data_IF_243699198317
#
_entry.id   IF_243699198317
#
_cell.length_a   1.000
_cell.length_b   1.000
_cell.length_c   1.000
_cell.angle_alpha   90.00
_cell.angle_beta   90.00
_cell.angle_gamma   90.00
#
_symmetry.space_group_name_H-M   'P 1'
#
loop_
_entity.id
_entity.type
_entity.pdbx_description
1 polymer ?
#
# COMPACT_ATOMS: atom_id res chain seq x y z
N UNK A 1 9.28 4.47 0.17
CA UNK A 1 10.14 4.60 -0.88
C UNK A 1 11.29 3.09 -0.48
N UNK A 2 11.49 3.14 0.49
CA UNK A 2 12.10 1.61 0.42
C UNK A 2 11.12 0.64 1.12
N UNK A 3 10.89 -0.56 0.04
CA UNK A 3 10.67 -1.88 0.29
C UNK A 3 11.23 -2.22 1.90
N UNK A 4 11.03 -2.12 3.19
CA UNK A 4 11.34 -2.69 4.35
C UNK A 4 10.77 -4.56 4.54
N UNK A 5 10.98 -5.33 3.54
CA UNK A 5 10.59 -6.98 3.50
C UNK A 5 11.55 -7.49 3.88
N UNK A 6 11.21 -8.26 4.89
CA UNK A 6 12.46 -9.93 5.37
C UNK A 6 12.62 -10.45 4.08
N UNK A 7 13.92 -10.44 3.24
CA UNK A 7 13.85 -10.71 2.33
C UNK A 7 13.92 -12.44 2.27
N UNK A 8 14.39 -13.01 3.23
CA UNK A 8 14.43 -14.66 3.25
C UNK A 8 12.99 -15.08 3.50
N UNK A 9 11.91 -14.44 4.25
CA UNK A 9 10.98 -14.65 4.62
C UNK A 9 10.12 -14.75 3.35
N UNK A 10 8.65 -15.75 3.81
CA UNK A 10 7.65 -15.82 2.17
C UNK A 10 6.99 -14.54 2.53
N UNK A 11 6.22 -14.71 1.25
CA UNK A 11 5.10 -13.58 1.24
C UNK A 11 4.06 -13.49 2.52
N UNK A 12 3.21 -14.43 2.60
CA UNK A 12 2.40 -14.65 4.00
C UNK A 12 2.78 -14.61 5.28
N UNK A 13 4.54 -14.59 5.64
CA UNK A 13 5.42 -14.38 6.64
C UNK A 13 5.64 -12.85 6.82
N UNK A 14 6.17 -12.38 5.48
CA UNK A 14 5.94 -11.35 5.12
C UNK A 14 4.60 -10.47 5.83
N UNK A 15 3.77 -10.62 4.81
CA UNK A 15 2.44 -9.87 5.15
C UNK A 15 1.79 -9.60 6.80
N UNK A 16 2.23 -11.64 7.36
CA UNK A 16 1.91 -11.74 8.90
C UNK A 16 2.52 -11.05 9.78
N UNK A 17 3.60 -10.45 9.41
CA UNK A 17 4.08 -9.14 10.48
C UNK A 17 3.42 -8.06 10.25
N UNK A 18 2.21 -7.41 9.74
CA UNK A 18 1.72 -6.58 10.12
C UNK A 18 0.83 -6.83 10.85
N UNK A 19 0.65 -8.33 11.13
CA UNK A 19 -1.02 -8.47 12.48
C UNK A 19 -0.03 -8.42 13.77
N UNK A 20 1.20 -8.24 13.56
CA UNK A 20 2.13 -8.21 15.35
C UNK A 20 1.75 -6.90 16.36
N UNK A 21 1.00 -5.95 15.49
CA UNK A 21 0.37 -5.12 17.14
C UNK A 21 -1.00 -5.25 16.83
N UNK A 22 -1.70 -6.56 16.54
CA UNK A 22 -3.28 -6.88 16.86
C UNK A 22 -3.24 -8.48 17.84
N UNK A 23 -1.73 -8.79 18.09
CA UNK A 23 -1.69 -10.01 18.81
C UNK A 23 -2.10 -9.47 20.22
N UNK A 24 -3.05 -9.66 21.14
CA UNK A 24 -3.44 -9.98 22.44
C UNK A 24 -2.93 -10.77 23.18
N UNK A 25 -2.96 -12.09 22.73
CA UNK A 25 -2.15 -12.81 23.43
C UNK A 25 -0.84 -13.40 24.60
N UNK A 26 -0.78 -13.34 25.13
CA UNK A 26 0.89 -13.38 26.05
C UNK A 26 1.87 -14.62 25.26
N UNK A 27 2.65 -13.69 25.73
CA UNK A 27 4.05 -14.15 25.22
C UNK A 27 4.18 -15.91 25.70
N UNK A 28 3.79 -16.40 26.88
CA UNK A 28 3.78 -17.89 27.49
C UNK A 28 2.56 -18.42 26.84
N UNK A 29 1.80 -18.24 26.46
CA UNK A 29 0.78 -18.74 25.69
C UNK A 29 1.03 -19.08 24.44
N UNK A 30 1.40 -18.07 24.06
CA UNK A 30 1.52 -18.24 22.27
C UNK A 30 3.25 -19.26 22.22
N UNK A 31 3.50 -19.42 22.96
CA UNK A 31 5.13 -19.96 22.64
C UNK A 31 4.52 -21.84 23.45
N UNK A 32 3.58 -22.15 23.79
CA UNK A 32 2.35 -23.14 24.33
C UNK A 32 1.76 -23.81 22.74
N UNK A 33 1.44 -22.89 22.07
CA UNK A 33 0.43 -22.15 20.94
C UNK A 33 -0.75 -23.71 21.11
N UNK A 34 -1.48 -23.12 22.74
CA UNK A 34 -2.39 -23.99 23.32
C UNK A 34 -4.12 -22.30 22.93
N UNK A 35 -5.09 -23.99 23.33
CA UNK A 35 -6.15 -22.88 23.72
C UNK A 35 -6.27 -21.24 23.20
N UNK A 36 -6.50 -20.38 23.39
CA UNK A 36 -6.74 -18.77 22.80
C UNK A 36 -5.50 -18.37 22.21
N UNK A 37 -4.31 -18.76 22.08
CA UNK A 37 -2.88 -18.35 21.19
C UNK A 37 -3.21 -18.64 20.02
N UNK A 38 -3.63 -20.32 20.00
CA UNK A 38 -4.07 -20.92 18.68
C UNK A 38 -5.03 -20.38 17.91
N UNK A 39 -6.38 -19.66 18.56
CA UNK A 39 -7.78 -19.27 17.85
C UNK A 39 -7.04 -18.24 17.21
N UNK A 40 -6.40 -17.10 17.86
CA UNK A 40 -5.68 -15.54 17.30
C UNK A 40 -4.81 -16.14 16.08
N UNK A 41 -4.10 -16.84 16.01
CA UNK A 41 -2.94 -17.35 15.27
C UNK A 41 -4.01 -17.41 13.91
N UNK A 42 -4.84 -18.62 14.06
CA UNK A 42 -5.69 -19.21 12.71
C UNK A 42 -6.27 -17.89 11.94
N UNK A 43 -7.08 -17.16 13.19
CA UNK A 43 -7.76 -16.07 13.17
C UNK A 43 -7.03 -14.98 11.82
N UNK A 44 -5.99 -14.45 12.22
CA UNK A 44 -4.72 -13.65 12.24
C UNK A 44 -4.21 -13.97 10.90
N UNK A 45 -4.13 -15.45 10.13
CA UNK A 45 -4.02 -16.62 9.37
C UNK A 45 -4.98 -16.16 7.91
N UNK A 46 -6.23 -16.57 8.62
CA UNK A 46 -7.39 -16.17 7.56
C UNK A 46 -7.46 -14.94 7.20
N UNK A 47 -6.74 -13.96 7.88
CA UNK A 47 -7.27 -12.31 7.54
C UNK A 47 -5.83 -12.00 7.24
N UNK A 48 -4.76 -12.31 6.74
CA UNK A 48 -3.40 -12.55 5.56
C UNK A 48 -4.22 -13.60 4.58
N UNK A 49 -4.58 -14.36 4.60
CA UNK A 49 -5.28 -14.97 3.12
C UNK A 49 -6.20 -14.49 2.41
N UNK A 50 -7.16 -13.57 3.20
CA UNK A 50 -7.99 -12.45 2.57
C UNK A 50 -7.07 -11.45 2.09
N UNK A 51 -6.44 -10.99 2.44
CA UNK A 51 -4.92 -10.22 1.67
C UNK A 51 -4.76 -10.49 0.61
N UNK A 52 -4.21 -11.90 0.69
CA UNK A 52 -3.40 -12.56 0.03
C UNK A 52 -4.31 -12.32 -1.46
N UNK A 53 -5.46 -13.27 -1.13
CA UNK A 53 -6.72 -13.19 -2.21
C UNK A 53 -6.92 -11.37 -2.62
N UNK A 54 -7.23 -10.28 -1.70
CA UNK A 54 -7.52 -9.68 -2.70
C UNK A 54 -6.48 -8.85 -3.34
N UNK A 55 -5.05 -8.76 -2.95
CA UNK A 55 -3.95 -8.64 -3.53
C UNK A 55 -4.01 -9.57 -4.82
N UNK A 56 -3.93 -10.35 -5.52
CA UNK A 56 -4.09 -11.69 -5.98
C UNK A 56 -2.91 -12.56 -6.81
N UNK A 57 -2.37 -12.47 -5.10
CA UNK A 57 -0.97 -13.07 -4.91
C UNK A 57 -1.25 -14.74 -4.51
N UNK A 58 -1.57 -15.29 -4.50
CA UNK A 58 -2.16 -16.49 -3.78
C UNK A 58 -0.98 -17.64 -4.63
N UNK A 59 -0.66 -17.58 -6.07
CA UNK A 59 0.65 -18.23 -6.35
C UNK A 59 1.84 -17.91 -6.22
N UNK A 60 2.22 -17.40 -4.87
CA UNK A 60 3.58 -16.75 -4.67
C UNK A 60 3.55 -17.03 -3.00
N UNK A 61 2.38 -16.93 -2.29
CA UNK A 61 2.24 -17.10 -0.88
C UNK A 61 3.38 -17.70 -0.47
N UNK A 62 4.23 -18.63 -0.78
CA UNK A 62 5.15 -19.42 -0.17
C UNK A 62 6.73 -19.11 -1.14
N UNK A 63 6.09 -18.25 -1.99
CA UNK A 63 7.59 -18.11 -2.29
C UNK A 63 8.58 -16.67 -1.26
N UNK A 64 10.04 -17.17 -1.50
CA UNK A 64 10.93 -16.04 -0.32
C UNK A 64 10.53 -15.08 -0.94
N UNK A 65 10.13 -13.56 -0.40
CA UNK A 65 9.97 -12.17 -1.12
C UNK A 65 11.55 -12.11 -2.18
N UNK A 66 12.46 -12.28 -1.45
CA UNK A 66 14.17 -11.58 -2.42
C UNK A 66 14.08 -12.21 -3.36
N UNK A 67 12.95 -13.16 -4.17
CA UNK A 67 13.53 -13.98 -4.91
C UNK A 67 12.08 -13.27 -6.14
N UNK A 68 11.32 -12.56 -5.71
CA UNK A 68 10.22 -11.94 -6.71
C UNK A 68 11.14 -10.91 -6.97
N UNK A 69 10.16 -10.23 -8.36
CA UNK A 69 10.14 -9.07 -9.36
C UNK A 69 9.38 -7.77 -8.52
N UNK A 70 10.47 -6.10 -8.65
CA UNK A 70 9.91 -5.82 -7.67
C UNK A 70 8.85 -4.94 -7.60
N UNK A 71 8.15 -4.62 -8.71
CA UNK A 71 6.14 -4.80 -8.51
C UNK A 71 5.89 -5.72 -7.72
N UNK A 72 5.92 -6.76 -7.70
CA UNK A 72 5.56 -7.97 -6.75
C UNK A 72 6.16 -7.67 -5.35
N UNK A 73 6.76 -7.37 -4.94
CA UNK A 73 7.99 -6.81 -3.67
C UNK A 73 7.08 -5.27 -3.25
N UNK A 74 6.81 -4.51 -4.10
CA UNK A 74 5.51 -3.38 -3.66
C UNK A 74 3.92 -3.96 -2.90
N UNK A 75 3.49 -5.16 -4.12
CA UNK A 75 2.49 -5.27 -3.77
C UNK A 75 2.46 -6.40 -2.78
N UNK A 76 3.36 -6.74 -1.98
CA UNK A 76 3.57 -7.48 -0.57
C UNK A 76 3.76 -6.43 0.28
N UNK A 77 4.31 -5.82 -0.05
CA UNK A 77 4.29 -4.25 1.02
C UNK A 77 3.17 -3.57 1.47
N UNK A 78 2.42 -3.38 0.62
CA UNK A 78 0.68 -2.88 0.63
C UNK A 78 0.18 -4.17 1.05
N UNK A 79 0.03 -5.37 1.10
CA UNK A 79 -0.58 -6.45 1.68
C UNK A 79 -0.47 -6.39 3.34
N UNK A 80 1.55 -6.11 3.39
CA UNK A 80 1.69 -5.89 5.29
C UNK A 80 0.91 -4.84 5.82
N UNK A 81 1.10 -3.76 5.38
CA UNK A 81 0.30 -2.69 5.69
C UNK A 81 -1.37 -2.39 5.76
N UNK A 82 -1.99 -3.19 4.46
CA UNK A 82 -3.42 -3.82 4.31
C UNK A 82 -3.78 -4.65 5.50
N UNK A 83 -2.59 -5.53 6.34
CA UNK A 83 -2.83 -6.74 7.31
C UNK A 83 -2.94 -6.06 8.61
N UNK A 84 -2.82 -4.33 8.71
CA UNK A 84 -3.11 -3.95 9.77
C UNK A 84 -4.39 -3.67 10.29
N UNK A 85 -5.31 -3.49 8.71
CA UNK A 85 -6.42 -3.03 8.89
C UNK A 85 -6.43 -2.01 9.13
N UNK A 86 -5.40 -0.66 8.65
CA UNK A 86 -5.73 0.70 9.07
C UNK A 86 -6.84 1.41 8.65
N UNK A 87 -7.02 2.74 9.34
CA UNK A 87 -8.35 4.16 8.39
C UNK A 87 -7.78 4.75 7.90
N UNK A 88 -6.11 4.54 8.27
CA UNK A 88 -5.87 6.03 7.33
C UNK A 88 -4.48 5.15 6.74
N UNK A 89 -4.06 4.90 5.41
CA UNK A 89 -2.81 4.21 4.63
C UNK A 89 -2.21 5.79 3.88
N UNK A 90 -0.81 5.36 4.06
CA UNK A 90 -0.29 6.60 3.68
C UNK A 90 1.04 6.07 2.80
N UNK A 91 0.96 6.20 1.73
CA UNK A 91 1.50 5.70 0.40
C UNK A 91 2.54 6.77 0.19
N UNK A 92 4.14 6.66 0.19
CA UNK A 92 4.86 7.28 -0.46
C UNK A 92 5.73 6.77 -1.58
N UNK A 93 5.43 7.41 -2.57
CA UNK A 93 5.88 7.10 -4.29
C UNK A 93 5.78 5.49 -4.21
N UNK A 94 4.54 4.51 -4.37
CA UNK A 94 4.24 3.55 -4.55
C UNK A 94 4.22 3.17 -5.84
N UNK A 95 4.40 3.77 -6.56
CA UNK A 95 4.45 3.59 -8.18
C UNK A 95 5.87 4.02 -8.54
N UNK A 96 6.54 3.92 -7.90
CA UNK A 96 8.16 4.29 -8.62
C UNK A 96 8.86 2.70 -8.71
N UNK A 97 9.35 3.17 -9.85
CA UNK A 97 10.27 1.58 -10.52
C UNK A 97 9.54 0.64 -11.03
N UNK A 98 7.87 0.93 -11.09
CA UNK A 98 6.97 -0.19 -11.78
C UNK A 98 6.95 0.21 -13.37
N UNK A 99 6.75 -0.80 -14.08
CA UNK A 99 6.22 -0.72 -15.66
C UNK A 99 4.98 0.11 -15.40
N UNK A 100 4.01 0.09 -16.73
CA UNK A 100 2.81 0.83 -17.00
C UNK A 100 1.86 -0.37 -16.94
N UNK A 101 2.00 -1.38 -16.46
CA UNK A 101 0.64 -2.69 -15.96
C UNK A 101 0.59 -2.34 -14.95
N UNK A 102 2.11 -2.90 -14.17
CA UNK A 102 1.66 -2.73 -12.74
C UNK A 102 1.75 -1.73 -12.14
N UNK A 103 1.82 -0.37 -12.62
CA UNK A 103 1.29 0.89 -12.21
C UNK A 103 -0.44 1.07 -12.41
N UNK A 104 -0.92 -0.02 -13.47
CA UNK A 104 -2.29 0.17 -13.22
C UNK A 104 -3.18 -0.65 -12.24
N UNK A 105 -2.22 -1.76 -12.44
CA UNK A 105 -2.79 -3.18 -10.95
C UNK A 105 -2.68 -2.25 -9.67
N UNK A 106 -1.88 -1.03 -9.58
CA UNK A 106 -1.30 -0.54 -8.08
C UNK A 106 -2.39 0.36 -8.04
N UNK A 107 -2.86 1.04 -9.03
CA UNK A 107 -3.83 2.57 -8.75
C UNK A 107 -4.93 1.33 -8.41
N UNK A 108 -5.63 0.36 -9.22
CA UNK A 108 -6.88 -0.73 -9.01
C UNK A 108 -6.70 -0.48 -7.47
N UNK A 109 -5.67 -1.26 -7.19
CA UNK A 109 -5.57 -2.28 -5.84
C UNK A 109 -5.75 -0.61 -5.16
N UNK A 110 -5.42 0.56 -5.24
CA UNK A 110 -5.30 1.45 -4.37
C UNK A 110 -6.93 2.19 -3.94
N UNK A 111 -7.33 2.23 -5.57
CA UNK A 111 -9.02 2.30 -5.17
C UNK A 111 -10.29 1.33 -4.59
N UNK A 112 -9.50 0.33 -4.85
CA UNK A 112 -10.31 -1.01 -4.48
C UNK A 112 -10.40 -0.94 -2.56
N UNK A 113 -9.03 -0.42 -2.16
CA UNK A 113 -9.15 -0.89 -0.55
C UNK A 113 -9.64 0.67 -0.17
N UNK A 114 -9.81 1.51 -0.73
CA UNK A 114 -10.69 2.44 -0.72
C UNK A 114 -11.96 2.47 -0.65
N UNK A 115 -12.80 1.83 -1.68
CA UNK A 115 -13.65 1.19 -1.71
C UNK A 115 -14.24 0.05 -0.93
N UNK A 116 -13.30 -0.99 -0.71
CA UNK A 116 -14.22 -2.40 0.31
C UNK A 116 -13.60 -1.97 1.02
N UNK A 117 -12.87 -1.38 2.01
CA UNK A 117 -12.13 -1.16 3.20
C UNK A 117 -12.42 0.25 3.88
N UNK A 118 -12.91 1.28 3.34
CA UNK A 118 -13.41 2.63 3.63
C UNK A 118 -11.94 3.11 4.43
N UNK A 119 -11.26 2.56 3.60
CA UNK A 119 -9.52 2.92 4.35
C UNK A 119 -8.86 4.30 3.40
N UNK A 120 -9.09 5.81 4.54
CA UNK A 120 -8.75 6.73 3.70
C UNK A 120 -7.47 6.39 3.39
N UNK A 121 -7.01 7.14 1.98
CA UNK A 121 -5.57 7.08 1.36
C UNK A 121 -5.06 8.57 1.34
N UNK A 122 -3.79 8.86 1.69
CA UNK A 122 -2.69 9.32 1.20
C UNK A 122 -1.93 9.36 0.63
N UNK A 123 -1.57 9.70 -0.53
CA UNK A 123 -1.06 9.12 -1.73
C UNK A 123 -0.24 10.54 -1.91
N UNK A 124 1.13 10.05 -1.79
CA UNK A 124 2.69 10.89 -2.22
C UNK A 124 3.21 10.13 -3.93
N UNK A 125 2.65 11.34 -4.86
CA UNK A 125 3.68 10.55 -6.26
C UNK A 125 3.64 12.19 -6.77
N UNK A 126 4.70 11.65 -7.89
CA UNK A 126 4.90 12.83 -8.99
C UNK A 126 4.06 12.63 -10.41
N UNK A 127 3.59 11.44 -10.52
CA UNK A 127 3.20 11.14 -12.00
C UNK A 127 1.79 12.04 -11.70
N UNK A 128 1.86 13.01 -12.49
CA UNK A 128 0.62 13.89 -12.55
C UNK A 128 -0.73 12.94 -12.93
N UNK A 129 -0.44 12.17 -13.87
CA UNK A 129 -1.35 11.55 -14.82
C UNK A 129 -2.28 10.37 -13.57
N UNK A 130 -1.52 9.84 -12.91
CA UNK A 130 -2.02 8.79 -11.64
C UNK A 130 -2.52 10.18 -10.59
N UNK A 131 -1.87 10.60 -10.19
CA UNK A 131 -2.83 12.02 -9.07
C UNK A 131 -3.76 12.23 -9.02
N UNK A 132 -3.95 12.89 -10.79
CA UNK A 132 -5.74 13.39 -11.37
C UNK A 132 -6.42 12.12 -11.63
N UNK A 133 -5.82 11.16 -11.83
CA UNK A 133 -6.79 9.89 -12.45
C UNK A 133 -7.33 8.86 -10.91
N UNK A 134 -6.65 9.53 -9.77
CA UNK A 134 -7.31 8.54 -8.93
C UNK A 134 -7.38 8.89 -7.28
N UNK A 135 -7.75 10.59 -7.18
CA UNK A 135 -7.33 11.24 -6.17
C UNK A 135 -8.87 12.10 -6.25
N UNK A 136 -9.86 12.33 -5.03
CA UNK A 136 -10.45 12.68 -4.57
C UNK A 136 -10.16 14.46 -4.59
N UNK A 137 -9.27 14.27 -3.50
CA UNK A 137 -8.19 15.83 -3.31
C UNK A 137 -6.91 15.95 -4.05
N UNK A 138 -6.59 17.15 -4.11
CA UNK A 138 -5.20 16.99 -4.94
C UNK A 138 -4.78 18.18 -3.88
N UNK A 139 -3.30 18.03 -3.20
CA UNK A 139 -2.39 19.24 -2.95
C UNK A 139 -1.45 19.37 -3.37
N UNK A 140 -0.82 20.58 -3.84
CA UNK A 140 0.27 20.56 -4.64
C UNK A 140 1.35 21.31 -3.59
N UNK A 141 2.42 20.91 -3.60
CA UNK A 141 3.71 21.42 -3.21
C UNK A 141 4.59 21.96 -3.75
N UNK A 142 5.19 23.25 -3.69
CA UNK A 142 6.73 23.23 -4.90
C UNK A 142 7.95 23.88 -3.72
N UNK A 143 8.77 23.74 -3.82
CA UNK A 143 9.71 24.15 -2.40
C UNK A 143 9.04 24.03 -0.74
N UNK A 144 8.06 23.06 -0.55
CA UNK A 144 7.65 23.11 0.72
C UNK A 144 6.32 24.23 0.69
N UNK A 145 6.35 24.99 -0.40
CA UNK A 145 5.16 26.13 -0.63
C UNK A 145 3.67 25.23 -0.98
N UNK A 146 2.37 25.61 -0.50
CA UNK A 146 1.27 24.95 -0.96
C UNK A 146 0.99 26.06 -2.39
N UNK A 147 0.85 25.46 -3.07
CA UNK A 147 0.17 26.03 -4.70
C UNK A 147 -0.96 25.97 -5.41
N UNK A 148 -1.51 24.57 -4.72
CA UNK A 148 -2.67 23.83 -5.41
C UNK A 148 -3.52 23.25 -4.41
N UNK A 149 -4.55 23.55 -4.19
CA UNK A 149 -5.32 22.55 -3.04
C UNK A 149 -6.93 22.54 -3.11
N UNK A 150 -6.88 21.55 -4.24
CA UNK A 150 -9.01 21.06 -4.44
C UNK A 150 -8.97 19.99 -4.97
N UNK A 151 -10.12 19.48 -5.82
CA UNK A 151 -10.48 18.86 -6.91
C UNK A 151 -9.19 18.51 -7.93
N UNK A 152 -8.94 17.44 -8.66
CA UNK A 152 -7.79 17.36 -9.88
C UNK A 152 -8.15 18.06 -10.59
N UNK A 153 -9.69 18.55 -11.82
CA UNK A 153 -9.84 19.48 -12.71
C UNK A 153 -9.75 21.08 -11.75
N UNK A 154 -10.07 21.76 -11.06
CA UNK A 154 -9.32 22.89 -9.99
C UNK A 154 -7.87 22.90 -10.49
N UNK A 155 -7.54 22.08 -9.36
CA UNK A 155 -5.74 21.77 -9.56
C UNK A 155 -5.21 21.57 -10.97
N UNK A 156 -5.58 21.11 -11.83
CA UNK A 156 -4.68 21.15 -13.18
C UNK A 156 -5.50 22.37 -14.16
N UNK A 157 -6.16 23.25 -14.02
CA UNK A 157 -6.32 24.65 -14.63
C UNK A 157 -5.29 25.93 -13.78
N UNK A 158 -4.86 25.63 -12.39
CA UNK A 158 -4.82 25.94 -11.53
C UNK A 158 -3.18 27.26 -12.44
N UNK A 159 -3.07 28.61 -13.04
CA UNK A 159 -1.82 28.57 -13.49
C UNK A 159 -0.48 28.40 -12.44
N UNK A 160 -0.68 28.33 -11.29
CA UNK A 160 0.69 28.16 -10.60
C UNK A 160 1.26 27.18 -10.56
N UNK A 161 0.39 25.97 -10.61
CA UNK A 161 0.34 24.46 -10.94
C UNK A 161 1.00 24.34 -12.10
N UNK A 162 0.28 24.88 -12.85
CA UNK A 162 0.52 24.68 -14.90
C UNK A 162 2.10 25.14 -14.78
N UNK A 163 2.58 25.70 -14.39
CA UNK A 163 3.52 26.74 -14.49
C UNK A 163 5.07 25.77 -13.85
N UNK A 164 4.77 25.30 -12.08
CA UNK A 164 5.72 24.92 -11.74
C UNK A 164 5.58 22.48 -12.26
N UNK A 165 4.80 22.17 -12.85
CA UNK A 165 4.54 21.29 -12.83
C UNK A 165 4.80 20.69 -14.76
N UNK A 166 3.62 21.39 -15.14
CA UNK A 166 2.96 21.25 -16.84
C UNK A 166 3.95 22.15 -18.00
N UNK A 167 4.04 23.71 -17.08
CA UNK A 167 5.12 24.26 -18.09
C UNK A 167 6.25 24.09 -18.20
N UNK A 168 7.57 23.07 -17.47
CA UNK A 168 8.79 22.86 -17.42
C UNK A 168 8.80 21.35 -18.61
N UNK A 169 8.02 21.30 -19.87
CA UNK A 169 8.36 20.62 -20.80
C UNK A 169 9.64 21.10 -21.40
N UNK A 170 10.24 20.56 -21.04
CA UNK A 170 11.40 20.61 -22.00
C UNK A 170 11.89 19.27 -22.43
#
# INVERSE_FOLDING_TARGET
QNIALFKGMSVIDNIMTGRNLKIRTNLLLQALWWGPARREELAHRAKVEEVIDFLEIQHIRKTPVGRLPYGLQKRVDLGRALAMEPSILLLDEPMAGMNVEEKQDMCRFILDVNDQFGTTIVLIEHDMGVVMDISDRVVVLDYGKKIGDGDPDAVRSNPEVVSAYLGAGH
#
